data_IF_433693375624
#
_entry.id   IF_433693375624
#
_cell.length_a   1.000
_cell.length_b   1.000
_cell.length_c   1.000
_cell.angle_alpha   90.00
_cell.angle_beta   90.00
_cell.angle_gamma   90.00
#
_symmetry.space_group_name_H-M   'P 1'
#
loop_
_entity.id
_entity.type
_entity.pdbx_description
1 polymer ?
#
# COMPACT_ATOMS: atom_id res chain seq x y z
N UNK A 1 16.68 16.93 10.17
CA UNK A 1 17.08 16.95 8.82
C UNK A 1 15.76 15.83 8.19
N UNK A 2 15.07 15.99 7.24
CA UNK A 2 14.21 15.12 6.46
C UNK A 2 14.75 14.44 5.89
N UNK A 3 14.57 12.94 6.14
CA UNK A 3 14.83 11.53 5.75
C UNK A 3 14.46 11.65 4.53
N UNK A 4 15.44 11.68 3.01
CA UNK A 4 15.16 11.76 1.70
C UNK A 4 14.60 10.13 1.66
N UNK A 5 13.19 10.68 1.17
CA UNK A 5 12.73 9.02 0.82
C UNK A 5 12.75 8.67 -1.02
N UNK A 6 13.48 7.53 -0.98
CA UNK A 6 13.65 6.99 -2.27
C UNK A 6 12.34 6.89 -2.87
N UNK A 7 12.24 6.94 -3.87
CA UNK A 7 11.58 6.70 -4.86
C UNK A 7 11.47 5.21 -4.78
N UNK A 8 10.24 4.99 -4.75
CA UNK A 8 9.76 3.36 -5.45
C UNK A 8 9.91 2.70 -7.04
N UNK A 9 10.43 1.67 -7.51
CA UNK A 9 10.22 1.15 -8.62
C UNK A 9 9.28 1.65 -9.48
N UNK A 10 9.58 2.50 -10.49
CA UNK A 10 8.21 3.06 -11.21
C UNK A 10 8.20 4.84 -10.75
N UNK A 11 8.44 4.91 -9.83
CA UNK A 11 8.57 6.47 -9.64
C UNK A 11 7.73 6.58 -8.33
N UNK A 12 6.77 5.67 -7.48
CA UNK A 12 6.92 6.36 -6.41
C UNK A 12 7.19 6.74 -5.25
N UNK A 13 7.37 7.29 -4.47
CA UNK A 13 7.95 7.34 -2.94
C UNK A 13 7.42 6.24 -1.87
N UNK A 14 8.07 5.49 -1.58
CA UNK A 14 7.94 4.45 -0.67
C UNK A 14 8.14 4.88 1.07
N UNK A 15 6.73 5.43 1.39
CA UNK A 15 6.60 5.78 2.71
C UNK A 15 6.68 4.68 4.19
N UNK A 16 5.82 3.71 2.98
CA UNK A 16 6.14 2.53 4.15
C UNK A 16 6.22 1.10 3.42
N UNK A 17 6.87 0.32 3.72
CA UNK A 17 7.25 -0.69 3.13
C UNK A 17 5.87 -1.92 3.05
N UNK A 18 5.96 -2.65 2.38
CA UNK A 18 4.61 -3.57 1.76
C UNK A 18 4.53 -4.53 2.62
N UNK A 19 5.59 -5.14 3.88
CA UNK A 19 5.11 -5.90 4.81
C UNK A 19 4.58 -5.50 5.87
N UNK A 20 5.16 -4.15 6.31
CA UNK A 20 4.66 -2.97 7.17
C UNK A 20 3.64 -2.33 6.90
N UNK A 21 2.89 -2.29 5.87
CA UNK A 21 1.70 -2.21 4.97
C UNK A 21 0.69 -3.29 5.19
N UNK A 22 0.96 -4.32 5.28
CA UNK A 22 0.21 -5.09 5.00
C UNK A 22 -0.12 -5.71 6.37
N UNK A 23 0.85 -5.87 7.43
CA UNK A 23 0.63 -5.34 8.75
C UNK A 23 -0.67 -5.01 9.28
N UNK A 24 -0.69 -3.53 8.76
CA UNK A 24 -1.26 -2.61 9.62
C UNK A 24 -2.78 -2.58 8.80
N UNK A 25 -2.78 -2.63 7.46
CA UNK A 25 -3.62 -2.83 6.45
C UNK A 25 -4.79 -4.30 7.77
N UNK A 26 -4.46 -5.46 7.70
CA UNK A 26 -4.74 -6.72 8.28
C UNK A 26 -4.74 -6.33 10.05
N UNK A 27 -4.16 -5.34 10.30
CA UNK A 27 -4.82 -5.21 11.92
C UNK A 27 -6.08 -3.85 12.04
N UNK A 28 -6.22 -3.71 10.91
CA UNK A 28 -7.37 -2.42 11.12
C UNK A 28 -7.34 -1.23 11.37
N UNK A 29 -5.45 -0.91 11.18
CA UNK A 29 -5.59 0.57 11.13
C UNK A 29 -5.67 1.42 10.12
N UNK A 30 -5.87 1.21 8.82
CA UNK A 30 -6.21 2.35 8.04
C UNK A 30 -4.37 3.03 7.76
N UNK A 31 -3.92 1.93 7.21
CA UNK A 31 -2.13 3.06 7.03
C UNK A 31 -2.43 3.69 5.75
N UNK A 32 -2.15 4.67 5.31
CA UNK A 32 -1.77 5.42 4.18
C UNK A 32 -3.39 5.83 3.68
N UNK A 33 -4.35 6.55 4.82
CA UNK A 33 -5.87 6.38 4.41
C UNK A 33 -6.56 5.42 3.79
N UNK A 34 -6.21 4.22 3.75
CA UNK A 34 -6.89 3.18 3.55
C UNK A 34 -8.21 3.03 4.28
N UNK A 35 -9.04 2.18 3.85
CA UNK A 35 -10.28 1.86 4.59
C UNK A 35 -9.63 0.95 6.11
N UNK A 36 -10.76 1.11 6.95
CA UNK A 36 -10.00 0.41 8.30
C UNK A 36 -11.03 -0.87 8.21
N UNK A 37 -10.34 -1.81 7.87
CA UNK A 37 -10.68 -3.42 8.19
C UNK A 37 -11.42 -4.12 9.46
N UNK A 38 -11.81 -4.76 9.92
CA UNK A 38 -12.15 -6.23 11.04
C UNK A 38 -10.76 -7.27 10.59
N UNK A 39 -10.38 -7.04 11.66
CA UNK A 39 -9.08 -7.85 11.89
C UNK A 39 -9.34 -9.29 11.74
N UNK A 40 -10.50 -9.52 12.24
CA UNK A 40 -11.34 -10.65 12.01
C UNK A 40 -11.89 -11.76 10.60
N UNK A 41 -12.16 -10.65 10.04
CA UNK A 41 -12.98 -10.54 8.50
C UNK A 41 -11.60 -11.41 7.75
N UNK A 42 -10.55 -10.11 7.80
CA UNK A 42 -9.26 -9.97 7.15
C UNK A 42 -9.83 -9.59 5.59
N UNK A 43 -8.90 -9.32 4.63
CA UNK A 43 -8.64 -8.61 3.06
C UNK A 43 -8.33 -9.64 2.34
N UNK A 44 -9.20 -9.89 1.41
CA UNK A 44 -8.60 -10.22 -0.06
C UNK A 44 -7.08 -9.71 -0.66
N UNK A 45 -6.08 -10.73 -1.46
CA UNK A 45 -4.77 -9.84 -1.70
C UNK A 45 -5.26 -8.76 -2.41
N UNK A 46 -5.94 -8.64 -3.54
CA UNK A 46 -5.87 -7.75 -4.71
C UNK A 46 -6.63 -6.13 -3.52
N UNK A 47 -7.46 -6.64 -3.18
CA UNK A 47 -7.73 -5.29 -1.57
C UNK A 47 -6.74 -4.85 -1.40
N UNK A 48 -6.49 -5.48 -0.47
CA UNK A 48 -4.83 -5.06 0.02
C UNK A 48 -4.06 -4.43 -0.38
N UNK A 49 -3.07 -4.95 -2.35
CA UNK A 49 -2.28 -4.40 -3.54
C UNK A 49 -3.33 -2.83 -3.34
N UNK A 50 -3.97 -2.94 -4.23
CA UNK A 50 -5.40 -1.59 -4.30
C UNK A 50 -4.80 -0.71 -3.28
N UNK A 51 -5.38 -0.74 -1.99
CA UNK A 51 -5.19 -0.09 -0.63
C UNK A 51 -3.29 0.63 -0.86
N UNK A 52 -2.66 0.23 -0.80
CA UNK A 52 -0.72 0.04 -0.60
C UNK A 52 -0.46 0.87 -2.05
N UNK A 53 -1.14 0.70 -3.41
CA UNK A 53 -0.87 1.25 -4.76
C UNK A 53 -1.29 2.84 -4.54
N UNK A 54 -2.61 2.89 -4.11
CA UNK A 54 -3.47 4.22 -4.37
C UNK A 54 -2.93 4.76 -2.87
N UNK A 55 -2.17 3.86 -1.80
CA UNK A 55 -1.37 4.60 -0.98
C UNK A 55 -0.33 5.61 -0.77
N UNK A 56 0.16 4.89 -1.91
CA UNK A 56 1.42 5.13 -2.07
C UNK A 56 1.22 6.05 -3.26
N UNK A 57 0.76 6.40 -4.47
CA UNK A 57 0.38 7.22 -5.26
C UNK A 57 -0.07 8.29 -4.72
N UNK A 58 -1.44 8.45 -3.73
CA UNK A 58 -1.74 9.91 -2.72
C UNK A 58 -0.46 10.08 -1.94
N UNK A 59 0.71 9.57 -1.69
CA UNK A 59 1.17 9.94 -0.73
C UNK A 59 2.87 10.36 -1.81
N UNK A 60 3.29 9.94 -3.01
CA UNK A 60 3.75 10.76 -3.91
C UNK A 60 3.34 12.07 -4.82
N UNK A 61 1.73 12.04 -4.84
CA UNK A 61 1.80 13.09 -5.29
C UNK A 61 1.60 14.45 -3.91
N UNK A 62 0.94 13.79 -2.86
CA UNK A 62 0.92 14.93 -2.04
C UNK A 62 2.90 15.38 -1.57
N UNK A 63 3.79 14.97 -1.31
CA UNK A 63 4.58 15.01 -1.70
C UNK A 63 5.45 16.04 -3.10
N UNK A 64 5.25 15.87 -4.25
CA UNK A 64 5.32 16.65 -4.94
C UNK A 64 4.57 17.89 -5.29
N UNK A 65 3.45 18.22 -4.67
CA UNK A 65 2.66 19.37 -4.63
C UNK A 65 3.15 19.83 -3.25
N UNK A 66 3.74 19.24 -2.27
CA UNK A 66 3.91 20.37 -1.32
C UNK A 66 5.59 20.97 -1.80
N UNK A 67 6.29 20.12 -2.37
CA UNK A 67 7.67 20.90 -2.92
C UNK A 67 7.18 22.22 -4.04
N UNK A 68 6.21 22.12 -4.94
CA UNK A 68 6.15 23.00 -5.77
C UNK A 68 5.29 24.30 -4.98
N UNK A 69 4.55 23.97 -3.89
CA UNK A 69 4.09 24.76 -2.87
C UNK A 69 5.21 25.56 -2.19
N UNK A 70 6.38 25.03 -1.90
CA UNK A 70 7.57 25.14 -0.62
C UNK A 70 7.91 26.42 -1.93
N UNK A 71 8.34 26.06 -3.27
CA UNK A 71 8.74 26.89 -4.57
C UNK A 71 8.15 28.23 -4.28
N UNK A 72 6.71 28.09 -4.99
CA UNK A 72 6.09 29.12 -5.11
C UNK A 72 5.98 29.92 -4.08
N UNK A 73 5.84 29.67 -2.76
CA UNK A 73 6.08 30.50 -1.78
C UNK A 73 7.21 31.27 -1.23
N UNK A 74 8.23 30.40 -1.94
CA UNK A 74 9.39 31.27 -1.41
C UNK A 74 9.74 32.55 -2.39
N UNK A 75 9.21 31.92 -3.48
CA UNK A 75 8.94 33.25 -4.88
C UNK A 75 8.80 34.09 -4.27
N UNK A 76 6.97 34.31 -4.37
CA UNK A 76 6.06 34.92 -3.55
C UNK A 76 6.34 35.49 -2.80
N UNK A 77 7.73 34.86 -1.42
CA UNK A 77 7.37 35.79 -0.51
C UNK A 77 6.47 35.62 0.80
N UNK A 78 5.87 34.83 0.56
CA UNK A 78 4.93 34.30 1.45
C UNK A 78 4.45 33.18 1.66
N UNK A 79 3.58 32.74 2.93
CA UNK A 79 3.69 31.50 3.79
C UNK A 79 3.38 30.31 2.72
N UNK A 80 3.67 28.88 3.14
CA UNK A 80 2.98 27.99 2.45
C UNK A 80 1.68 27.66 2.80
N UNK A 81 0.83 27.29 2.28
CA UNK A 81 -0.88 27.20 2.21
C UNK A 81 -1.46 26.05 1.79
N UNK A 82 -1.55 25.33 2.73
CA UNK A 82 -2.11 23.70 2.84
C UNK A 82 -3.35 23.69 2.01
N UNK A 83 -4.18 24.62 1.67
CA UNK A 83 -5.20 24.31 0.55
C UNK A 83 -4.89 24.21 -0.73
N UNK A 84 -3.46 25.39 -0.86
CA UNK A 84 -2.53 25.05 -2.66
C UNK A 84 -2.04 23.53 -2.73
N UNK A 85 -1.57 22.87 -1.49
CA UNK A 85 -0.66 21.72 -1.49
C UNK A 85 -2.07 20.51 -2.02
N UNK A 86 -2.70 20.28 -1.07
CA UNK A 86 -4.38 19.59 -1.57
C UNK A 86 -5.05 19.82 -2.87
N UNK A 87 -4.78 20.88 -3.24
CA UNK A 87 -5.09 21.01 -4.90
C UNK A 87 -4.46 20.59 -5.98
N UNK A 88 -3.46 20.93 -5.53
CA UNK A 88 -1.90 20.01 -6.73
C UNK A 88 -1.75 18.80 -6.78
N UNK A 89 -1.67 18.18 -5.08
CA UNK A 89 -1.68 16.70 -5.28
C UNK A 89 -2.87 16.34 -5.83
N UNK A 90 -4.58 16.76 -6.03
CA UNK A 90 -5.60 16.44 -6.30
C UNK A 90 -5.27 16.14 -7.77
N UNK A 91 -4.42 17.49 -8.65
CA UNK A 91 -4.38 17.64 -9.87
C UNK A 91 -3.33 16.58 -10.40
N UNK A 92 -2.31 16.24 -9.40
CA UNK A 92 -1.30 15.55 -10.03
C UNK A 92 -2.06 13.83 -9.66
N UNK A 93 -2.51 13.30 -8.87
CA UNK A 93 -2.77 12.12 -8.75
C UNK A 93 -3.66 12.24 -9.75
N UNK A 94 -4.83 12.93 -10.16
CA UNK A 94 -5.82 12.72 -11.31
C UNK A 94 -4.66 12.18 -12.48
N UNK A 95 -4.07 12.89 -12.55
CA UNK A 95 -2.54 12.71 -13.85
C UNK A 95 -1.78 11.40 -13.83
N UNK A 96 -1.85 10.33 -12.26
CA UNK A 96 -1.15 9.37 -12.25
C UNK A 96 -1.69 8.20 -12.94
N UNK A 97 -1.06 7.65 -14.08
CA UNK A 97 -1.63 6.02 -14.38
C UNK A 97 -1.45 4.87 -13.49
N UNK A 98 -2.45 4.40 -12.94
CA UNK A 98 -2.47 3.11 -12.56
C UNK A 98 -1.69 2.00 -13.09
N UNK A 99 -1.69 2.12 -14.33
CA UNK A 99 -0.87 0.83 -14.57
C UNK A 99 0.46 0.97 -15.15
N UNK A 100 1.19 2.28 -15.16
CA UNK A 100 2.19 2.29 -15.65
C UNK A 100 3.02 2.79 -14.68
N UNK A 101 2.96 2.47 -13.32
CA UNK A 101 4.13 3.27 -12.09
C UNK A 101 4.00 2.58 -10.84
N UNK A 102 4.71 2.20 -10.66
CA UNK A 102 4.92 1.52 -9.17
C UNK A 102 4.78 -0.07 -8.99
N UNK A 103 4.45 -0.66 -7.97
CA UNK A 103 4.18 -2.28 -7.50
C UNK A 103 3.17 -2.69 -8.43
N UNK A 104 3.97 -3.94 -8.93
CA UNK A 104 3.09 -4.71 -9.56
C UNK A 104 2.39 -6.19 -8.63
N UNK A 105 1.17 -6.40 -9.59
CA UNK A 105 0.14 -7.28 -8.50
C UNK A 105 1.33 -8.79 -8.42
N UNK A 106 1.44 -9.08 -9.73
CA UNK A 106 2.39 -10.24 -9.63
C UNK A 106 3.42 -10.05 -8.43
N UNK A 107 4.61 -9.00 -8.09
CA UNK A 107 5.61 -8.91 -7.47
C UNK A 107 5.00 -9.28 -5.91
N UNK A 108 3.67 -8.47 -5.68
CA UNK A 108 3.07 -8.12 -4.77
C UNK A 108 2.40 -9.58 -4.06
N UNK A 109 2.04 -11.02 -5.33
CA UNK A 109 1.81 -11.87 -4.41
C UNK A 109 2.82 -12.89 -4.36
N UNK A 110 3.88 -12.50 -4.94
CA UNK A 110 5.31 -13.32 -4.55
C UNK A 110 5.86 -13.69 -3.28
N UNK A 111 5.58 -11.66 -2.93
CA UNK A 111 6.15 -11.24 -1.43
C UNK A 111 4.73 -11.88 -0.55
N UNK A 112 3.43 -11.27 -0.79
CA UNK A 112 2.55 -11.94 0.10
C UNK A 112 2.70 -13.98 0.07
N UNK A 113 3.07 -14.41 -0.49
CA UNK A 113 3.60 -16.16 -0.83
C UNK A 113 4.27 -16.03 0.92
N UNK A 114 5.51 -15.36 0.32
CA UNK A 114 6.86 -15.62 1.74
C UNK A 114 6.29 -15.14 3.13
N UNK A 115 5.19 -14.11 3.08
CA UNK A 115 4.46 -14.03 4.32
C UNK A 115 3.27 -14.47 4.67
N UNK A 116 2.61 -15.56 4.07
CA UNK A 116 2.32 -16.83 4.42
C UNK A 116 2.50 -17.85 4.41
N UNK A 117 4.08 -18.19 3.88
CA UNK A 117 5.29 -19.33 4.14
C UNK A 117 5.55 -19.18 5.84
N UNK A 118 6.10 -17.46 5.81
CA UNK A 118 6.02 -17.36 7.53
C UNK A 118 5.42 -18.07 8.95
N UNK A 119 3.81 -18.15 8.26
CA UNK A 119 2.77 -18.56 9.03
C UNK A 119 1.96 -17.46 9.44
N UNK A 120 2.54 -15.77 9.06
CA UNK A 120 2.02 -14.62 9.46
C UNK A 120 0.30 -14.54 9.48
N UNK A 121 -0.20 -14.91 7.84
CA UNK A 121 -1.41 -15.07 7.82
C UNK A 121 -1.90 -16.00 7.18
N UNK A 122 -3.46 -16.27 7.14
CA UNK A 122 -4.03 -17.46 7.10
C UNK A 122 -5.35 -17.14 6.13
N UNK A 123 -5.74 -18.16 5.38
CA UNK A 123 -6.99 -18.02 4.78
C UNK A 123 -7.98 -17.98 5.84
N UNK A 124 -9.05 -17.41 5.78
CA UNK A 124 -10.36 -17.80 6.96
C UNK A 124 -11.13 -18.10 6.18
N UNK A 125 -11.18 -18.97 5.00
CA UNK A 125 -12.20 -19.19 4.75
C UNK A 125 -13.28 -18.82 3.97
N UNK A 126 -13.59 -17.65 3.93
CA UNK A 126 -14.41 -17.07 3.28
C UNK A 126 -13.89 -16.61 1.96
N UNK A 127 -14.71 -16.42 0.98
CA UNK A 127 -14.32 -16.74 -0.53
C UNK A 127 -15.59 -15.89 -0.83
N UNK A 128 -15.31 -14.53 -2.45
CA UNK A 128 -16.17 -13.99 -2.95
C UNK A 128 -15.83 -14.54 -4.27
N UNK A 129 -16.82 -14.09 -4.70
CA UNK A 129 -16.65 -14.49 -6.91
C UNK A 129 -15.61 -13.38 -7.48
N UNK A 130 -15.22 -14.07 -8.51
CA UNK A 130 -13.94 -12.83 -9.06
C UNK A 130 -14.53 -12.01 -9.67
N UNK A 131 -14.05 -10.44 -9.54
CA UNK A 131 -14.41 -9.57 -10.29
C UNK A 131 -14.74 -9.88 -12.00
N UNK A 132 -13.93 -10.85 -12.45
CA UNK A 132 -13.95 -11.11 -13.81
C UNK A 132 -14.85 -12.56 -14.18
N UNK A 133 -15.83 -12.33 -13.14
CA UNK A 133 -16.53 -13.86 -13.22
C UNK A 133 -17.86 -13.37 -14.19
N UNK A 134 -17.82 -12.26 -15.44
CA UNK A 134 -18.35 -12.66 -16.69
C UNK A 134 -17.51 -13.31 -17.83
N UNK A 135 -15.94 -13.16 -17.36
CA UNK A 135 -15.13 -13.69 -18.54
C UNK A 135 -15.40 -14.95 -18.69
N UNK A 136 -15.13 -15.85 -19.49
CA UNK A 136 -14.95 -17.06 -19.29
C UNK A 136 -13.62 -17.98 -19.80
N UNK A 137 -12.81 -18.46 -19.51
CA UNK A 137 -13.25 -19.35 -17.86
C UNK A 137 -13.65 -17.83 -17.32
N UNK A 138 -14.04 -18.11 -16.01
CA UNK A 138 -14.31 -17.09 -15.02
C UNK A 138 -12.64 -17.07 -14.55
N UNK A 139 -12.53 -15.75 -13.56
CA UNK A 139 -11.28 -15.89 -12.73
C UNK A 139 -11.78 -16.72 -11.76
N UNK A 140 -10.58 -16.58 -10.73
CA UNK A 140 -10.83 -17.80 -9.54
C UNK A 140 -11.28 -17.07 -8.44
N UNK A 141 -11.87 -17.36 -7.61
CA UNK A 141 -12.55 -16.67 -6.38
C UNK A 141 -11.48 -15.93 -5.74
N UNK A 142 -12.01 -14.43 -5.23
CA UNK A 142 -11.26 -13.53 -3.86
C UNK A 142 -11.17 -14.49 -3.02
N UNK A 143 -10.13 -14.94 -2.32
CA UNK A 143 -9.90 -15.44 -0.81
C UNK A 143 -9.62 -14.14 0.27
N UNK A 144 -10.05 -14.35 1.32
CA UNK A 144 -10.03 -13.59 2.63
C UNK A 144 -8.51 -14.45 3.51
N UNK A 145 -7.63 -13.41 3.80
CA UNK A 145 -6.53 -13.53 4.72
C UNK A 145 -6.56 -12.92 5.97
N UNK A 146 -6.27 -13.91 7.04
CA UNK A 146 -6.29 -12.48 8.53
C UNK A 146 -4.77 -12.87 8.78
N UNK A 147 -4.69 -11.68 9.83
CA UNK A 147 -3.15 -12.05 10.24
C UNK A 147 -3.12 -13.30 11.81
N UNK A 148 -2.42 -14.22 11.49
CA UNK A 148 -2.16 -15.41 12.42
C UNK A 148 -2.01 -14.86 14.07
N UNK A 149 -2.08 -15.18 15.14
CA UNK A 149 -0.65 -14.81 15.92
C UNK A 149 0.32 -14.67 15.72
N UNK A 150 1.15 -15.61 14.77
CA UNK A 150 2.35 -15.15 14.42
C UNK A 150 2.50 -14.04 14.08
N UNK A 151 1.35 -13.83 13.03
CA UNK A 151 1.55 -12.18 12.00
C UNK A 151 1.55 -11.55 13.20
N UNK A 152 1.08 -11.11 14.06
CA UNK A 152 0.79 -10.11 15.51
C UNK A 152 1.71 -9.74 16.54
N UNK A 153 2.66 -11.11 16.34
CA UNK A 153 3.94 -11.32 17.52
C UNK A 153 4.81 -10.82 17.05
N UNK A 154 4.89 -11.27 15.76
CA UNK A 154 6.25 -10.54 14.83
C UNK A 154 6.95 -9.53 14.90
N UNK A 155 8.27 -8.91 15.09
CA UNK A 155 8.83 -7.66 15.29
C UNK A 155 9.01 -7.13 14.16
N UNK A 156 8.74 -5.72 14.61
CA UNK A 156 8.32 -4.69 13.55
C UNK A 156 9.77 -5.11 12.53
N UNK A 157 11.02 -5.41 12.83
CA UNK A 157 12.29 -5.55 11.76
C UNK A 157 11.82 -6.93 11.20
N UNK A 158 11.19 -7.90 11.88
CA UNK A 158 10.79 -8.64 10.51
C UNK A 158 9.47 -8.41 9.67
N UNK A 159 8.39 -7.83 10.11
CA UNK A 159 8.03 -7.11 8.99
C UNK A 159 8.33 -6.30 8.24
N UNK A 160 9.73 -5.57 8.18
CA UNK A 160 9.87 -4.55 7.57
C UNK A 160 10.64 -5.73 6.56
N UNK A 161 11.29 -6.64 6.71
CA UNK A 161 12.16 -7.59 5.71
C UNK A 161 11.93 -8.96 6.16
N UNK A 162 9.95 -9.41 5.14
CA UNK A 162 9.21 -10.67 5.47
C UNK A 162 10.77 -11.84 4.86
N UNK A 163 11.38 -11.29 3.76
CA UNK A 163 12.01 -12.37 2.53
C UNK A 163 13.10 -12.72 3.50
N UNK A 164 13.96 -11.92 4.52
CA UNK A 164 14.76 -12.29 5.19
C UNK A 164 14.87 -13.47 6.35
N UNK A 165 13.32 -12.90 7.24
CA UNK A 165 12.95 -13.43 8.16
C UNK A 165 12.82 -15.10 7.72
N UNK A 166 11.93 -15.28 6.27
CA UNK A 166 12.01 -16.36 5.75
C UNK A 166 13.38 -17.62 5.45
N UNK A 167 13.98 -16.43 4.87
CA UNK A 167 15.10 -17.13 4.35
C UNK A 167 16.61 -16.79 4.69
N UNK A 168 16.59 -16.37 6.07
CA UNK A 168 17.66 -15.92 6.68
C UNK A 168 18.74 -15.06 6.43
#
# INVERSE_FOLDING_TARGET
MAETLRPSRGGFLRVIGCGEFVREFLLGHGPLGSPVIDPEVGAPPSDIFFCYKRGLMRATALDQATRVEEKRAWRGKRSIEPENIEKLAQQILSRMAYKSRGCRFHSFIVYLSTIRRLGWIQPTGHEEPSAFQDHYPPGPPRRYFRLTKAGREASDSAWRNPHRACYG
#
